data_IF_796864096533
#
_entry.id   IF_796864096533
#
_cell.length_a   1.000
_cell.length_b   1.000
_cell.length_c   1.000
_cell.angle_alpha   90.00
_cell.angle_beta   90.00
_cell.angle_gamma   90.00
#
_symmetry.space_group_name_H-M   'P 1'
#
loop_
_entity.id
_entity.type
_entity.pdbx_description
1 polymer ?
#
# COMPACT_ATOMS: atom_id res chain seq x y z
N UNK A 1 0.55 -16.19 12.55
CA UNK A 1 0.74 -16.62 11.20
C UNK A 1 1.39 -17.68 10.47
N UNK A 2 1.05 -18.58 10.04
CA UNK A 2 2.02 -19.32 9.45
C UNK A 2 2.79 -19.44 7.91
N UNK A 3 3.47 -19.75 7.50
CA UNK A 3 4.42 -19.79 6.48
C UNK A 3 3.40 -19.63 5.14
N UNK A 4 2.33 -20.40 5.21
CA UNK A 4 0.95 -20.77 4.02
C UNK A 4 0.43 -19.37 3.86
N UNK A 5 0.28 -18.70 5.13
CA UNK A 5 -0.68 -17.26 5.22
C UNK A 5 0.56 -16.15 4.89
N UNK A 6 2.14 -16.28 4.90
CA UNK A 6 3.09 -15.23 4.16
C UNK A 6 3.32 -15.62 2.94
N UNK A 7 3.35 -16.73 2.46
CA UNK A 7 2.98 -17.38 1.35
C UNK A 7 1.98 -16.54 0.43
N UNK A 8 0.79 -16.71 0.79
CA UNK A 8 -0.84 -15.96 0.52
C UNK A 8 -0.80 -14.61 -0.02
N UNK A 9 -0.19 -13.49 1.32
CA UNK A 9 0.67 -12.59 1.61
C UNK A 9 0.98 -12.50 0.14
N UNK A 10 2.04 -12.83 0.24
CA UNK A 10 2.97 -12.27 -0.77
C UNK A 10 2.95 -12.57 -2.14
N UNK A 11 1.91 -13.59 -2.39
CA UNK A 11 1.58 -13.85 -3.59
C UNK A 11 0.55 -13.08 -4.45
N UNK A 12 -0.38 -12.41 -3.14
CA UNK A 12 -1.53 -11.35 -3.82
C UNK A 12 -1.09 -9.78 -3.94
N UNK A 13 -0.23 -9.75 -2.74
CA UNK A 13 0.84 -8.25 -3.13
C UNK A 13 2.00 -8.73 -4.23
N UNK A 14 2.27 -9.61 -5.27
CA UNK A 14 3.17 -9.85 -6.20
C UNK A 14 2.17 -9.62 -7.64
N UNK A 15 1.00 -10.57 -7.41
CA UNK A 15 -0.44 -9.79 -8.17
C UNK A 15 -0.54 -8.46 -8.86
N UNK A 16 -0.81 -7.56 -7.26
CA UNK A 16 -1.09 -6.58 -7.21
C UNK A 16 0.19 -5.50 -7.86
N UNK A 17 1.59 -6.05 -7.65
CA UNK A 17 2.39 -5.10 -8.04
C UNK A 17 2.56 -5.24 -9.51
N UNK A 18 2.41 -6.28 -10.08
CA UNK A 18 2.76 -6.89 -11.58
C UNK A 18 1.36 -6.02 -12.18
N UNK A 19 0.09 -5.58 -12.06
CA UNK A 19 -0.84 -5.20 -12.30
C UNK A 19 -0.16 -3.84 -12.39
N UNK A 20 -0.13 -2.95 -11.48
CA UNK A 20 -0.23 -1.21 -11.54
C UNK A 20 1.17 -0.99 -11.75
N UNK A 21 2.57 -1.43 -11.69
CA UNK A 21 3.79 -0.88 -11.65
C UNK A 21 4.30 -0.37 -13.34
N UNK A 22 3.75 -0.55 -14.25
CA UNK A 22 4.00 -0.27 -15.57
C UNK A 22 2.59 0.50 -16.24
N UNK A 23 1.60 0.70 -15.38
CA UNK A 23 0.24 1.63 -15.61
C UNK A 23 -0.10 2.09 -14.50
N UNK A 24 0.99 3.10 -14.08
CA UNK A 24 0.28 3.84 -12.66
C UNK A 24 -0.41 4.80 -12.99
N UNK A 25 -2.07 4.95 -12.73
CA UNK A 25 -2.68 6.23 -12.84
C UNK A 25 -2.55 7.34 -12.23
N UNK A 26 -2.88 8.24 -12.88
CA UNK A 26 -2.96 9.65 -12.47
C UNK A 26 -3.75 9.91 -10.68
N UNK A 27 -3.01 10.45 -9.76
CA UNK A 27 -3.79 10.60 -8.43
C UNK A 27 -4.98 10.75 -8.41
N UNK A 28 -5.46 12.02 -9.18
CA UNK A 28 -6.84 11.94 -9.25
C UNK A 28 -7.86 11.40 -10.00
N UNK A 29 -7.85 10.68 -10.64
CA UNK A 29 -8.30 9.74 -11.86
C UNK A 29 -9.00 8.00 -10.17
N UNK A 30 -10.69 8.20 -11.28
CA UNK A 30 -11.23 6.72 -10.48
C UNK A 30 -10.01 5.69 -10.54
N UNK A 31 -9.34 5.19 -11.45
CA UNK A 31 -8.36 4.18 -11.43
C UNK A 31 -7.48 4.31 -9.87
N UNK A 32 -6.74 5.41 -10.00
CA UNK A 32 -6.03 5.27 -8.79
C UNK A 32 -6.96 5.29 -7.77
N UNK A 33 -8.18 5.50 -7.17
CA UNK A 33 -8.94 5.23 -6.26
C UNK A 33 -9.41 3.52 -6.07
N UNK A 34 -9.57 2.88 -7.49
CA UNK A 34 -9.83 1.59 -7.55
C UNK A 34 -7.98 0.84 -7.34
N UNK A 35 -6.82 1.54 -7.72
CA UNK A 35 -5.85 0.90 -7.11
C UNK A 35 -5.47 0.89 -5.27
N UNK A 36 -5.88 1.94 -5.19
CA UNK A 36 -5.58 2.44 -3.41
C UNK A 36 -6.85 1.13 -2.53
N UNK A 37 -7.75 0.82 -3.36
CA UNK A 37 -8.98 0.05 -2.67
C UNK A 37 -8.59 -1.52 -3.05
N UNK A 38 -7.42 -1.96 -4.45
CA UNK A 38 -7.68 -3.24 -4.17
C UNK A 38 -6.05 -3.19 -3.27
N UNK A 39 -5.34 -2.47 -3.03
CA UNK A 39 -4.42 -2.45 -2.13
C UNK A 39 -5.12 -2.51 -0.28
N UNK A 40 -6.16 -2.01 0.07
CA UNK A 40 -6.70 -1.87 1.03
C UNK A 40 -7.70 -3.27 1.05
N UNK A 41 -7.87 -4.00 0.51
CA UNK A 41 -8.27 -5.45 0.18
C UNK A 41 -7.45 -6.25 0.76
N UNK A 42 -6.36 -6.51 0.02
CA UNK A 42 -5.15 -7.03 0.55
C UNK A 42 -4.68 -7.03 1.84
N UNK A 43 -4.79 -5.85 2.37
CA UNK A 43 -4.17 -5.43 4.13
C UNK A 43 -5.64 -6.41 4.78
N UNK A 44 -6.72 -6.01 4.66
CA UNK A 44 -7.66 -6.64 5.74
C UNK A 44 -7.78 -8.03 5.39
N UNK A 45 -7.59 -8.96 4.02
CA UNK A 45 -7.99 -10.09 4.32
C UNK A 45 -6.91 -10.68 5.08
N UNK A 46 -5.90 -10.66 5.40
CA UNK A 46 -4.70 -11.55 6.27
C UNK A 46 -5.19 -11.68 7.62
N UNK A 47 -6.30 -10.55 8.28
CA UNK A 47 -6.00 -10.26 9.53
C UNK A 47 -5.10 -9.29 10.35
N UNK A 48 -5.40 -9.19 11.32
CA UNK A 48 -4.76 -7.89 12.23
C UNK A 48 -3.86 -8.68 13.45
N UNK A 49 -2.92 -7.89 13.94
CA UNK A 49 -1.73 -7.85 15.05
C UNK A 49 -2.09 -6.78 15.57
N UNK A 50 -1.70 -6.79 16.95
CA UNK A 50 -1.39 -5.55 17.83
C UNK A 50 -0.05 -5.31 17.84
N UNK A 51 0.31 -4.21 17.80
CA UNK A 51 1.63 -3.59 17.54
C UNK A 51 1.60 -2.37 18.73
N UNK A 52 2.49 -2.31 19.02
CA UNK A 52 2.70 -1.11 20.09
C UNK A 52 3.67 0.26 19.47
N UNK A 53 2.68 1.25 19.18
CA UNK A 53 2.56 2.83 19.08
C UNK A 53 3.28 3.73 20.10
N UNK A 54 4.11 4.59 19.39
CA UNK A 54 5.10 5.44 20.50
C UNK A 54 4.26 7.27 20.13
N UNK A 55 3.12 6.78 20.53
CA UNK A 55 2.65 8.95 20.33
C UNK A 55 2.45 9.72 21.04
N UNK A 56 3.14 9.40 22.23
CA UNK A 56 3.63 10.02 24.01
C UNK A 56 4.56 9.45 24.94
N UNK A 57 4.58 9.81 25.69
CA UNK A 57 5.65 9.31 26.91
C UNK A 57 4.95 7.71 27.29
N UNK A 58 3.88 7.01 27.05
CA UNK A 58 3.16 6.19 27.33
C UNK A 58 2.71 5.28 26.24
N UNK A 59 3.60 4.07 25.95
CA UNK A 59 2.98 3.25 24.40
C UNK A 59 1.45 2.92 24.41
N UNK A 60 0.83 2.61 23.47
CA UNK A 60 -0.69 2.28 23.06
C UNK A 60 -0.25 1.22 22.27
N UNK A 61 -1.38 0.46 22.44
CA UNK A 61 -1.18 -1.03 21.68
C UNK A 61 -2.20 -0.82 20.47
N UNK A 62 -2.44 -1.08 19.73
CA UNK A 62 -3.23 -0.56 18.35
C UNK A 62 -3.31 -2.34 17.15
N UNK A 63 -4.58 -2.02 16.46
CA UNK A 63 -4.58 -3.55 15.71
C UNK A 63 -4.40 -2.94 14.37
N UNK A 64 -3.40 -3.19 13.63
CA UNK A 64 -2.64 -3.10 12.61
C UNK A 64 -2.78 -4.71 11.83
N UNK A 65 -3.28 -4.16 10.22
CA UNK A 65 -3.30 -4.99 9.00
C UNK A 65 -1.78 -5.61 8.99
N UNK A 66 -1.93 -7.23 9.14
CA UNK A 66 -0.63 -7.90 9.16
C UNK A 66 0.39 -8.00 8.29
N UNK A 67 -0.45 -7.49 7.23
CA UNK A 67 0.20 -7.01 5.40
C UNK A 67 0.08 -5.73 5.32
N UNK A 68 -0.18 -5.23 6.35
CA UNK A 68 -0.02 -3.51 5.63
C UNK A 68 1.39 -2.89 5.50
N UNK A 69 2.49 -3.54 6.02
CA UNK A 69 4.18 -2.78 5.92
C UNK A 69 4.22 -3.10 4.70
N UNK A 70 3.91 -4.76 3.92
CA UNK A 70 4.40 -4.51 3.21
C UNK A 70 3.13 -4.59 1.99
N UNK A 71 2.07 -3.83 1.46
CA UNK A 71 1.28 -3.42 0.93
C UNK A 71 1.85 -1.86 0.87
N UNK A 72 1.92 -1.45 1.85
CA UNK A 72 2.37 0.05 2.05
C UNK A 72 3.54 0.46 1.37
N UNK A 73 4.60 -0.59 1.60
CA UNK A 73 6.05 -0.42 0.69
C UNK A 73 5.83 -0.49 -0.83
N UNK A 74 4.87 -1.26 -1.03
CA UNK A 74 4.32 -1.21 -2.78
C UNK A 74 3.39 0.23 -3.31
N UNK A 75 2.64 0.38 -1.89
CA UNK A 75 1.78 1.92 -2.99
C UNK A 75 2.34 3.00 -2.70
N UNK A 76 3.20 3.08 -1.80
CA UNK A 76 4.51 3.96 -1.83
C UNK A 76 5.92 4.30 -3.14
N UNK A 77 5.68 3.27 -3.69
CA UNK A 77 6.51 3.14 -4.72
C UNK A 77 5.76 3.03 -5.92
N UNK A 78 4.36 3.00 -5.97
CA UNK A 78 3.48 3.81 -6.94
C UNK A 78 3.41 5.23 -7.02
N UNK A 79 3.29 5.59 -5.50
CA UNK A 79 3.07 6.75 -5.24
C UNK A 79 4.48 7.45 -5.88
N UNK A 80 5.28 6.98 -5.31
CA UNK A 80 6.54 7.92 -6.52
C UNK A 80 6.76 7.75 -7.71
N UNK A 81 6.04 6.96 -8.69
CA UNK A 81 6.07 6.65 -10.21
C UNK A 81 5.18 7.30 -10.45
N UNK A 82 3.82 7.70 -9.57
CA UNK A 82 2.97 8.49 -10.08
C UNK A 82 3.30 9.95 -10.42
N UNK A 83 4.08 10.58 -9.10
CA UNK A 83 5.10 11.65 -8.84
C UNK A 83 5.73 12.11 -10.46
N UNK A 84 6.81 11.06 -10.60
CA UNK A 84 7.34 11.11 -11.14
C UNK A 84 6.90 11.38 -12.64
N UNK A 85 5.98 10.81 -12.88
CA UNK A 85 5.15 10.99 -14.40
C UNK A 85 3.86 11.86 -14.73
N UNK A 86 3.66 12.59 -13.39
CA UNK A 86 2.54 12.99 -13.66
C UNK A 86 2.69 14.79 -12.53
N UNK A 87 3.80 14.86 -11.81
CA UNK A 87 4.20 15.61 -10.84
C UNK A 87 5.24 16.75 -11.33
N UNK A 88 5.12 16.68 -12.81
CA UNK A 88 5.78 18.01 -13.16
C UNK A 88 4.93 18.97 -13.87
N UNK A 89 4.18 19.46 -13.26
CA UNK A 89 3.45 21.06 -13.76
C UNK A 89 4.55 22.25 -14.48
N UNK A 90 4.25 22.23 -15.56
CA UNK A 90 4.91 23.49 -16.31
C UNK A 90 5.22 24.16 -15.57
N UNK A 91 6.50 24.90 -15.53
CA UNK A 91 6.81 26.19 -15.01
C UNK A 91 6.87 27.39 -16.46
N UNK A 92 5.91 27.33 -17.06
CA UNK A 92 5.65 28.25 -17.79
C UNK A 92 5.56 30.39 -17.26
N UNK A 93 6.61 30.49 -17.00
CA UNK A 93 6.62 31.78 -16.94
C UNK A 93 7.15 32.77 -18.39
#
# INVERSE_FOLDING_TARGET
MDNEAVAAVLKDVQQFWLKWRDRVPKRESEQWDVLIGEANVIKERYGTHLVRKWEGPIPTMEEEPVAAPIVNWFVDELEARERAAYGKREIHG
#
